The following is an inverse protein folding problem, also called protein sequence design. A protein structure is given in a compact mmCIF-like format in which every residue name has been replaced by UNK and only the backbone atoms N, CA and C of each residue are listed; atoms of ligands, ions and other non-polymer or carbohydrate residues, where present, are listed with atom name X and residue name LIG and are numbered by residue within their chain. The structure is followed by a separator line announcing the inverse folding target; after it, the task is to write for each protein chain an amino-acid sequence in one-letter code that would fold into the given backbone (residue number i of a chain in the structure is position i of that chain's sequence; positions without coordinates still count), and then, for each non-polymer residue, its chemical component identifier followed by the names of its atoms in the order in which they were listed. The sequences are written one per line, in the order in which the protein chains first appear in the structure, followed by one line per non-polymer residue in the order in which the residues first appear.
data_IF_774320831335
#
_entry.id   IF_774320831335
#
_cell.length_a   1.000
_cell.length_b   1.000
_cell.length_c   1.000
_cell.angle_alpha   90.00
_cell.angle_beta   90.00
_cell.angle_gamma   90.00
#
_symmetry.space_group_name_H-M   'P 1'
#
loop_
_entity.id
_entity.type
_entity.pdbx_description
1 polymer ?
#
# COMPACT_ATOMS: atom_id res chain seq x y z
N UNK A 1 -49.55 -0.16 27.14
CA UNK A 1 -48.40 0.15 26.48
C UNK A 1 -47.30 -0.14 26.94
N UNK A 2 -46.79 -1.34 27.00
CA UNK A 2 -45.40 -1.71 27.31
C UNK A 2 -44.29 -1.29 26.67
N UNK A 3 -44.04 0.18 27.00
CA UNK A 3 -42.50 0.49 26.78
C UNK A 3 -41.15 -0.21 26.48
N UNK A 4 -41.19 -1.40 25.20
CA UNK A 4 -40.00 -2.00 25.30
C UNK A 4 -39.04 -0.78 25.13
N UNK A 5 -38.21 -0.47 26.48
CA UNK A 5 -36.92 -0.05 26.43
C UNK A 5 -36.18 -1.25 26.52
N UNK A 6 -35.83 -1.32 24.89
CA UNK A 6 -34.98 -2.64 24.40
C UNK A 6 -33.29 -1.48 24.10
N UNK A 7 -32.96 -1.61 25.33
CA UNK A 7 -31.23 -1.11 25.55
C UNK A 7 -30.66 -2.20 24.58
N UNK A 8 -30.55 -1.81 23.53
CA UNK A 8 -29.53 -2.92 22.72
C UNK A 8 -28.12 -2.44 23.75
N UNK A 9 -28.27 -4.06 24.12
CA UNK A 9 -26.84 -4.60 24.74
C UNK A 9 -25.93 -5.34 23.86
N UNK A 10 -24.94 -4.66 23.05
CA UNK A 10 -24.54 -5.22 22.21
C UNK A 10 -24.08 -4.83 20.64
N UNK A 11 -23.29 -4.86 20.43
CA UNK A 11 -23.31 -4.22 18.68
C UNK A 11 -22.23 -3.17 18.94
N UNK A 12 -21.84 -2.47 17.80
CA UNK A 12 -20.61 -1.71 17.60
C UNK A 12 -21.85 0.20 18.05
N UNK A 13 -23.22 0.13 17.57
CA UNK A 13 -23.79 1.14 17.65
C UNK A 13 -23.84 2.08 16.81
N UNK A 14 -23.60 3.74 16.83
CA UNK A 14 -23.50 4.80 16.32
C UNK A 14 -22.22 4.98 16.54
N UNK A 15 -21.14 4.89 15.29
CA UNK A 15 -19.38 4.79 16.04
C UNK A 15 -19.20 6.54 15.29
N UNK A 16 -20.12 7.26 14.25
CA UNK A 16 -20.09 8.31 13.67
C UNK A 16 -19.86 9.64 14.52
N UNK A 17 -20.33 8.79 15.86
CA UNK A 17 -19.30 10.61 16.60
C UNK A 17 -19.14 9.79 18.41
N UNK A 18 -17.83 10.69 18.38
CA UNK A 18 -17.39 10.44 19.85
C UNK A 18 -18.80 10.39 21.27
N UNK A 19 -18.36 9.24 21.99
CA UNK A 19 -18.95 9.51 23.57
C UNK A 19 -17.82 9.02 24.32
N UNK A 20 -17.13 10.08 25.01
CA UNK A 20 -16.50 9.77 26.29
C UNK A 20 -16.99 9.10 27.40
N UNK A 21 -18.05 9.21 27.52
CA UNK A 21 -18.98 8.78 28.70
C UNK A 21 -19.69 7.17 28.50
N UNK A 22 -19.38 7.00 27.07
CA UNK A 22 -19.54 5.23 26.53
C UNK A 22 -19.49 4.36 27.81
N UNK A 23 -19.80 3.66 28.36
CA UNK A 23 -20.00 2.91 29.37
C UNK A 23 -19.48 1.48 28.78
N UNK A 24 -18.51 0.53 29.19
CA UNK A 24 -17.62 -0.71 28.30
C UNK A 24 -18.65 -1.59 27.85
N UNK A 25 -20.27 -1.56 28.70
CA UNK A 25 -20.71 -2.76 28.74
C UNK A 25 -22.28 -2.11 27.76
N UNK A 26 -22.29 -0.82 27.13
CA UNK A 26 -22.92 -0.37 26.41
C UNK A 26 -22.29 -0.35 24.74
N UNK A 27 -21.14 0.26 25.09
CA UNK A 27 -20.15 0.36 23.86
C UNK A 27 -19.12 0.24 23.79
N UNK A 28 -17.91 -1.02 23.85
CA UNK A 28 -16.68 -1.15 23.71
C UNK A 28 -15.58 0.25 23.38
N UNK A 29 -16.31 0.01 22.16
CA UNK A 29 -15.43 0.94 20.98
C UNK A 29 -15.07 2.56 21.61
N UNK A 30 -16.60 2.88 21.53
CA UNK A 30 -16.52 4.52 22.05
C UNK A 30 -15.83 4.51 23.41
N UNK A 31 -15.98 3.49 24.56
CA UNK A 31 -15.34 3.84 26.08
C UNK A 31 -14.21 3.37 26.09
N UNK A 32 -13.31 2.80 24.99
CA UNK A 32 -11.78 2.95 25.01
C UNK A 32 -11.35 4.19 23.98
N UNK A 33 -12.23 4.56 22.66
CA UNK A 33 -11.65 4.94 21.67
C UNK A 33 -11.61 6.53 21.46
N UNK A 34 -12.91 6.64 22.17
CA UNK A 34 -13.59 8.02 22.29
C UNK A 34 -12.58 9.27 22.51
N UNK A 35 -11.87 9.55 23.18
CA UNK A 35 -10.89 10.82 23.43
C UNK A 35 -9.99 10.92 21.94
N UNK A 36 -9.55 9.39 21.72
CA UNK A 36 -8.71 9.42 20.43
C UNK A 36 -9.97 10.51 19.31
N UNK A 37 -10.67 9.39 19.02
CA UNK A 37 -11.64 9.76 17.85
C UNK A 37 -11.97 11.07 17.53
N UNK A 38 -12.48 11.93 18.88
CA UNK A 38 -12.69 12.84 18.76
C UNK A 38 -11.53 14.06 17.94
N UNK A 39 -10.35 13.93 18.29
CA UNK A 39 -9.16 14.60 18.27
C UNK A 39 -8.56 13.95 16.33
N UNK A 40 -8.97 13.25 16.54
CA UNK A 40 -8.38 12.19 15.49
C UNK A 40 -9.14 13.08 14.14
N UNK A 41 -8.12 13.18 12.87
CA UNK A 41 -8.18 13.73 11.53
C UNK A 41 -7.60 13.23 10.88
N UNK A 42 -8.59 12.45 9.75
CA UNK A 42 -8.08 12.08 8.57
C UNK A 42 -7.09 12.94 7.28
N UNK A 43 -5.93 13.11 7.37
CA UNK A 43 -4.95 13.87 6.71
C UNK A 43 -5.55 13.93 4.95
N UNK A 44 -5.37 14.79 4.46
CA UNK A 44 -5.70 15.49 3.10
C UNK A 44 -5.41 14.41 2.00
N UNK A 45 -4.12 13.62 2.43
CA UNK A 45 -3.44 12.95 1.35
C UNK A 45 -3.72 11.22 1.97
N UNK A 46 -4.79 11.45 2.69
CA UNK A 46 -4.93 9.63 3.02
C UNK A 46 -6.55 9.42 2.83
N UNK A 47 -6.86 8.38 3.05
CA UNK A 47 -8.81 7.90 3.01
C UNK A 47 -9.02 7.52 4.72
N UNK A 48 -8.39 7.23 5.75
CA UNK A 48 -8.51 7.01 6.80
C UNK A 48 -7.55 7.29 7.46
N UNK A 49 -8.02 7.26 8.93
CA UNK A 49 -7.30 7.59 10.04
C UNK A 49 -7.25 6.41 11.10
N UNK A 50 -5.98 5.84 11.74
CA UNK A 50 -6.34 4.82 12.72
C UNK A 50 -4.86 3.95 13.35
N UNK A 51 -4.82 3.59 14.02
CA UNK A 51 -3.60 2.81 15.02
C UNK A 51 -2.51 2.37 13.65
N UNK A 52 -2.90 2.11 12.90
CA UNK A 52 -2.27 1.40 11.59
C UNK A 52 -2.02 2.39 10.69
N UNK A 53 -2.40 3.52 10.43
CA UNK A 53 -2.02 4.41 9.27
C UNK A 53 -0.82 5.62 9.74
N UNK A 54 -1.53 5.56 11.39
CA UNK A 54 -0.66 6.56 12.08
C UNK A 54 1.18 5.84 12.51
N UNK A 55 1.14 4.26 12.25
CA UNK A 55 2.64 3.62 12.08
C UNK A 55 3.10 3.97 11.04
N UNK A 56 2.14 3.81 9.85
CA UNK A 56 2.80 3.55 8.75
C UNK A 56 3.33 5.26 8.69
N UNK A 57 2.62 6.29 8.84
CA UNK A 57 3.00 7.39 8.59
C UNK A 57 4.26 7.92 9.33
N UNK A 58 4.80 7.49 10.49
CA UNK A 58 5.97 7.77 11.25
C UNK A 58 6.74 6.48 10.80
N UNK A 59 6.50 5.11 10.20
CA UNK A 59 7.59 4.22 9.66
C UNK A 59 8.12 5.15 8.41
N UNK A 60 7.16 5.54 7.51
CA UNK A 60 6.86 6.10 6.30
C UNK A 60 8.17 7.45 6.21
N UNK A 61 7.65 8.02 7.21
CA UNK A 61 8.83 9.23 7.41
C UNK A 61 9.94 9.26 7.96
N UNK A 62 10.28 8.39 8.96
CA UNK A 62 11.74 7.48 9.28
C UNK A 62 12.17 6.85 8.14
N UNK A 63 11.88 6.38 7.49
CA UNK A 63 12.66 5.82 6.15
C UNK A 63 12.79 6.71 5.27
N UNK A 64 12.27 7.50 4.67
CA UNK A 64 12.29 8.45 3.47
C UNK A 64 13.48 9.62 4.32
N UNK A 65 13.40 10.13 5.85
CA UNK A 65 14.82 10.69 6.54
C UNK A 65 15.98 9.99 6.69
N UNK A 66 16.17 8.69 6.63
CA UNK A 66 16.95 7.74 6.87
C UNK A 66 17.49 7.42 5.51
N UNK A 67 16.86 7.15 4.58
CA UNK A 67 17.22 7.09 2.93
C UNK A 67 17.36 8.76 2.36
N UNK A 68 17.43 9.63 2.90
CA UNK A 68 17.58 11.37 2.39
C UNK A 68 19.07 11.32 3.24
N UNK A 69 19.45 11.04 4.22
CA UNK A 69 20.50 10.94 5.18
C UNK A 69 21.53 10.23 4.60
N UNK A 70 21.24 8.93 3.52
CA UNK A 70 22.06 8.03 3.11
C UNK A 70 22.65 8.66 1.41
N UNK A 71 21.51 9.56 0.94
CA UNK A 71 21.92 10.16 -0.35
C UNK A 71 22.80 11.68 -0.28
N UNK A 72 22.04 12.23 1.05
CA UNK A 72 23.05 13.45 1.51
C UNK A 72 24.86 13.33 1.73
N UNK A 73 25.04 11.94 2.09
CA UNK A 73 26.69 11.40 2.04
C UNK A 73 26.31 11.66 4.32
N UNK A 74 25.66 12.58 4.97
CA UNK A 74 25.43 12.70 5.95
C UNK A 74 25.51 11.06 6.83
N UNK A 75 24.84 9.84 6.58
CA UNK A 75 24.96 8.86 6.55
C UNK A 75 25.78 7.51 5.92
N UNK A 76 26.91 7.01 6.15
CA UNK A 76 27.30 5.87 5.55
C UNK A 76 25.89 5.21 5.02
N UNK A 77 25.57 4.00 3.90
CA UNK A 77 25.27 3.00 3.57
C UNK A 77 25.87 2.12 3.83
N UNK A 78 25.28 1.13 5.16
CA UNK A 78 25.20 -0.32 5.64
C UNK A 78 25.84 -0.84 4.29
N UNK A 79 26.96 -1.92 4.62
CA UNK A 79 27.04 -2.76 3.61
C UNK A 79 25.87 -4.07 3.90
N UNK A 80 24.96 -3.69 3.45
CA UNK A 80 23.13 -4.68 3.61
C UNK A 80 23.06 -5.21 2.06
N UNK A 81 23.13 -6.62 1.58
CA UNK A 81 22.55 -6.60 -0.01
C UNK A 81 21.88 -6.20 0.06
N UNK A 82 21.68 -5.23 -1.25
CA UNK A 82 21.17 -4.68 -2.22
C UNK A 82 20.52 -3.17 -1.57
N UNK A 83 20.78 -2.72 -0.11
CA UNK A 83 20.68 -1.62 0.72
C UNK A 83 20.80 -0.24 -0.45
N UNK A 84 22.76 0.06 -1.23
CA UNK A 84 22.71 0.44 -1.78
C UNK A 84 21.75 0.69 -3.38
N UNK A 85 21.48 -0.14 -3.79
CA UNK A 85 20.73 0.01 -4.94
C UNK A 85 18.79 0.48 -4.19
N UNK A 86 18.80 0.08 -3.29
CA UNK A 86 17.27 0.66 -2.93
C UNK A 86 17.62 2.26 -2.58
N UNK A 87 18.82 2.66 -2.04
CA UNK A 87 19.09 4.01 -1.95
C UNK A 87 18.63 4.60 -3.13
N UNK A 88 19.36 4.20 -4.49
CA UNK A 88 19.57 4.87 -5.91
C UNK A 88 18.02 4.73 -6.41
N UNK A 89 17.66 3.54 -6.42
CA UNK A 89 15.93 3.58 -6.61
C UNK A 89 14.98 5.28 -6.15
N UNK A 90 15.56 5.37 -4.54
CA UNK A 90 15.09 6.19 -3.69
C UNK A 90 15.16 7.64 -4.48
N UNK A 91 16.50 7.74 -4.67
CA UNK A 91 17.21 9.13 -5.29
C UNK A 91 16.52 9.54 -7.09
N UNK A 92 16.29 7.78 -7.60
CA UNK A 92 15.50 8.17 -9.03
C UNK A 92 14.13 8.63 -8.66
N UNK A 93 13.40 8.35 -7.93
CA UNK A 93 11.72 8.48 -7.37
C UNK A 93 11.68 9.96 -7.04
N UNK A 94 12.40 9.93 -5.78
CA UNK A 94 12.34 11.48 -5.49
C UNK A 94 12.77 12.77 -6.96
N UNK A 95 13.19 12.57 -7.61
CA UNK A 95 13.60 13.32 -8.55
C UNK A 95 12.61 13.41 -9.35
N UNK A 96 11.75 14.35 -9.14
CA UNK A 96 10.76 15.32 -9.49
C UNK A 96 10.86 16.12 -10.59
N UNK A 97 12.07 16.84 -10.75
CA UNK A 97 12.65 17.49 -12.09
C UNK A 97 12.74 16.31 -13.35
N UNK A 98 13.53 16.08 -13.11
CA UNK A 98 13.43 14.93 -13.76
C UNK A 98 12.40 14.22 -14.75
N UNK A 99 11.43 13.43 -13.53
CA UNK A 99 10.13 12.76 -13.57
C UNK A 99 9.27 14.05 -14.68
N UNK A 100 9.27 15.24 -13.89
CA UNK A 100 8.34 16.20 -15.16
C UNK A 100 9.10 16.43 -16.12
N UNK A 101 10.45 16.68 -16.20
CA UNK A 101 11.28 16.80 -18.11
C UNK A 101 11.11 15.83 -18.58
N UNK A 102 10.95 14.41 -18.43
CA UNK A 102 10.83 13.41 -19.06
C UNK A 102 9.54 13.17 -19.63
N UNK A 103 8.35 13.17 -18.75
CA UNK A 103 7.24 13.39 -18.76
C UNK A 103 6.77 12.37 -19.58
N UNK A 104 5.65 11.68 -20.44
CA UNK A 104 5.87 10.28 -21.22
C UNK A 104 6.92 9.72 -22.05
N UNK A 105 8.15 10.51 -22.26
CA UNK A 105 8.60 9.81 -23.00
C UNK A 105 9.19 8.17 -22.77
N UNK A 106 9.46 7.77 -21.60
CA UNK A 106 10.15 6.83 -21.35
C UNK A 106 9.12 5.62 -21.74
N UNK A 107 7.53 6.00 -21.32
CA UNK A 107 6.49 5.08 -21.95
C UNK A 107 6.55 4.88 -23.67
N UNK A 108 6.33 5.78 -24.01
CA UNK A 108 6.98 5.72 -25.95
C UNK A 108 6.78 4.49 -26.55
N UNK A 109 8.16 3.91 -26.14
CA UNK A 109 8.45 2.43 -26.98
C UNK A 109 7.15 1.35 -26.55
N UNK A 110 7.26 0.83 -25.12
CA UNK A 110 5.61 -0.10 -24.80
C UNK A 110 4.73 0.30 -25.78
N UNK A 111 4.47 1.65 -25.44
CA UNK A 111 2.70 2.07 -25.83
C UNK A 111 2.70 2.08 -27.73
N UNK A 112 4.05 1.76 -28.25
CA UNK A 112 4.36 1.24 -29.27
C UNK A 112 3.99 -0.06 -29.73
N UNK A 113 5.04 -0.74 -29.36
CA UNK A 113 4.75 -2.25 -28.94
C UNK A 113 3.18 -2.94 -29.22
N UNK A 114 2.54 -2.00 -27.84
CA UNK A 114 0.80 -2.52 -27.64
C UNK A 114 0.13 -1.91 -28.76
N UNK A 115 0.45 -0.79 -29.62
CA UNK A 115 -0.40 -0.55 -31.15
C UNK A 115 -0.28 -0.94 -32.22
N UNK A 116 0.84 -1.78 -32.30
CA UNK A 116 1.32 -2.28 -33.38
C UNK A 116 0.48 -3.94 -33.46
N UNK A 117 0.22 -4.39 -32.50
CA UNK A 117 -0.26 -5.42 -32.02
C UNK A 117 -1.61 -5.25 -33.27
N UNK A 118 -1.64 -6.66 -34.68
CA UNK A 118 -2.46 -6.40 -35.42
C UNK A 118 -3.50 -7.27 -35.06
N UNK A 119 -2.86 -9.00 -34.17
CA UNK A 119 -3.62 -10.02 -33.84
C UNK A 119 -3.73 -10.83 -33.01
N UNK A 120 -3.90 -11.92 -32.36
CA UNK A 120 -4.48 -12.67 -31.57
C UNK A 120 -2.36 -13.32 -31.44
N UNK A 121 -2.38 -13.39 -32.75
CA UNK A 121 -1.23 -14.36 -32.42
C UNK A 121 0.58 -13.05 -31.77
N UNK A 122 -0.03 -11.98 -32.42
CA UNK A 122 1.30 -11.01 -31.83
C UNK A 122 0.85 -10.77 -30.44
N UNK A 123 -0.53 -10.81 -29.74
CA UNK A 123 -1.06 -10.84 -28.50
C UNK A 123 0.23 -11.81 -27.52
N UNK A 124 -0.20 -12.95 -28.21
CA UNK A 124 0.88 -14.21 -27.67
C UNK A 124 1.84 -14.18 -27.52
N UNK A 125 2.50 -14.27 -28.77
CA UNK A 125 4.11 -13.66 -28.77
C UNK A 125 4.41 -12.63 -27.77
N UNK A 126 3.80 -11.79 -27.47
CA UNK A 126 3.51 -10.77 -26.70
C UNK A 126 3.95 -11.38 -25.23
N UNK A 127 2.97 -12.19 -24.87
CA UNK A 127 2.91 -12.84 -23.20
C UNK A 127 3.86 -13.90 -23.11
N UNK A 128 4.35 -14.22 -24.15
CA UNK A 128 5.86 -15.05 -23.98
C UNK A 128 7.14 -14.40 -24.34
N UNK A 129 7.52 -12.86 -24.05
CA UNK A 129 8.50 -12.43 -24.38
C UNK A 129 8.96 -12.24 -23.03
N UNK A 130 10.81 -12.16 -22.89
CA UNK A 130 11.38 -12.22 -21.83
C UNK A 130 11.82 -10.99 -21.66
N UNK A 131 11.13 -9.69 -22.43
CA UNK A 131 11.68 -8.38 -22.47
C UNK A 131 11.61 -7.51 -20.98
N UNK A 132 11.38 -8.35 -20.09
CA UNK A 132 11.07 -7.79 -18.71
C UNK A 132 10.18 -6.50 -18.57
N UNK A 133 9.33 -6.54 -19.33
CA UNK A 133 8.45 -5.04 -19.44
C UNK A 133 7.05 -6.27 -19.04
N UNK A 134 6.66 -5.74 -17.86
CA UNK A 134 5.09 -6.49 -17.77
C UNK A 134 4.26 -5.57 -18.38
N UNK A 135 3.81 -6.33 -19.10
CA UNK A 135 2.23 -5.62 -19.90
C UNK A 135 1.11 -6.39 -18.92
N UNK A 136 0.09 -5.86 -19.24
CA UNK A 136 -1.27 -6.15 -18.03
C UNK A 136 -2.57 -7.43 -19.12
N UNK A 137 -1.98 -8.89 -18.68
CA UNK A 137 -3.08 -9.51 -19.66
C UNK A 137 -4.50 -10.09 -18.88
N UNK A 138 -5.26 -10.48 -19.68
CA UNK A 138 -6.72 -10.92 -19.04
C UNK A 138 -6.18 -11.92 -17.83
N UNK A 139 -5.53 -12.41 -17.87
CA UNK A 139 -4.50 -13.83 -16.99
C UNK A 139 -2.80 -13.01 -16.93
N UNK A 140 -2.33 -13.19 -14.99
CA UNK A 140 -1.52 -13.50 -14.75
C UNK A 140 -0.83 -14.33 -13.95
N UNK A 141 0.30 -14.50 -13.92
CA UNK A 141 1.13 -15.70 -13.41
C UNK A 141 1.15 -15.34 -11.66
N UNK A 142 1.01 -16.26 -10.99
CA UNK A 142 1.64 -15.64 -9.48
C UNK A 142 2.00 -17.08 -9.32
N UNK A 143 3.28 -17.32 -8.93
CA UNK A 143 3.75 -18.48 -7.95
C UNK A 143 3.69 -18.51 -6.48
N UNK A 144 2.43 -19.19 -6.61
CA UNK A 144 1.88 -18.95 -4.23
C UNK A 144 2.98 -19.94 -3.70
N UNK A 145 3.04 -19.47 -2.66
CA UNK A 145 3.80 -20.36 -1.45
C UNK A 145 3.74 -21.88 -1.56
N UNK A 146 2.53 -22.64 -1.93
CA UNK A 146 1.90 -24.13 -1.53
C UNK A 146 1.30 -24.71 -2.52
N UNK A 147 1.40 -25.49 -3.11
CA UNK A 147 0.17 -26.29 -3.68
C UNK A 147 -0.99 -26.33 -2.54
N UNK A 148 -1.97 -26.17 -2.26
CA UNK A 148 -3.34 -25.86 -1.19
C UNK A 148 -4.28 -27.30 -1.34
N UNK A 149 -3.93 -28.12 -2.26
CA UNK A 149 -3.61 -29.84 -2.05
C UNK A 149 -3.01 -30.47 -1.36
N UNK A 150 -1.78 -29.94 -1.64
CA UNK A 150 -0.52 -31.55 -1.37
C UNK A 150 0.09 -30.13 -0.79
N UNK A 151 0.04 -29.94 0.79
CA UNK A 151 0.48 -28.77 1.38
C UNK A 151 2.13 -29.13 1.88
N UNK A 152 2.45 -30.85 1.77
CA UNK A 152 3.62 -31.20 2.32
C UNK A 152 4.78 -31.72 1.09
N UNK A 153 4.45 -31.64 0.40
CA UNK A 153 5.52 -31.50 -1.13
C UNK A 153 6.13 -30.32 -1.30
N UNK A 154 7.44 -29.79 -0.24
CA UNK A 154 8.26 -28.75 -0.59
C UNK A 154 8.72 -29.02 -1.49
N UNK A 155 8.55 -27.82 -2.60
CA UNK A 155 9.57 -27.34 -4.01
C UNK A 155 10.92 -27.85 -3.18
N UNK A 156 11.70 -28.88 -3.86
CA UNK A 156 12.84 -28.83 -4.11
C UNK A 156 13.42 -27.86 -4.80
#
# INVERSE_FOLDING_TARGET
MIHFNQKVRGGVGDLTKPDVNARPQDNLYLAVNSEWQKDAVIPADRTEIGVNTEIDMRIEKRMMTDLDKFISGKNKIPDIPNLKKAVELYKMAKDFAKRNSDGAKPIQKDLATLTNLKSFSDLQALSESEDGVVFEFPYNFYKGRRDTKCPDIAQV
#
